data_IF_766846053185
#
_entry.id   IF_766846053185
#
_cell.length_a   1.000
_cell.length_b   1.000
_cell.length_c   1.000
_cell.angle_alpha   90.00
_cell.angle_beta   90.00
_cell.angle_gamma   90.00
#
_symmetry.space_group_name_H-M   'P 1'
#
loop_
_entity.id
_entity.type
_entity.pdbx_description
1 polymer ?
#
# COMPACT_ATOMS: atom_id res chain seq x y z
N UNK A 1 15.24 -8.02 15.15
CA UNK A 1 15.23 -7.35 16.55
C UNK A 1 16.66 -6.71 16.57
N UNK A 2 17.66 -7.39 16.51
CA UNK A 2 19.36 -6.90 16.36
C UNK A 2 19.52 -5.34 15.71
N UNK A 3 18.83 -5.35 14.16
CA UNK A 3 18.85 -4.57 13.46
C UNK A 3 17.95 -3.08 13.70
N UNK A 4 16.85 -3.52 14.65
CA UNK A 4 15.85 -2.40 14.91
C UNK A 4 17.31 -1.60 16.12
N UNK A 5 18.04 -2.53 17.26
CA UNK A 5 18.46 -2.29 18.25
C UNK A 5 19.63 -1.05 18.14
N UNK A 6 20.48 -1.10 16.48
CA UNK A 6 21.05 -1.11 15.54
C UNK A 6 20.81 0.49 15.49
N UNK A 7 19.98 0.40 14.78
CA UNK A 7 19.19 1.68 14.10
C UNK A 7 18.71 2.57 14.80
N UNK A 8 18.63 1.90 16.12
CA UNK A 8 17.77 2.89 17.08
C UNK A 8 18.82 3.44 18.48
N UNK A 9 19.92 2.84 18.68
CA UNK A 9 21.30 3.08 19.40
C UNK A 9 20.35 2.62 21.13
N UNK A 10 19.05 1.71 21.08
CA UNK A 10 18.37 1.37 22.30
C UNK A 10 18.97 0.25 22.30
N UNK A 11 18.37 -0.05 24.19
CA UNK A 11 19.04 -1.50 24.52
C UNK A 11 17.66 -2.29 24.58
N UNK A 12 17.68 -3.46 24.42
CA UNK A 12 16.96 -4.64 24.37
C UNK A 12 15.35 -4.37 25.43
N UNK A 13 16.09 -3.75 26.63
CA UNK A 13 15.25 -3.26 27.97
C UNK A 13 14.76 -2.24 27.43
N UNK A 14 15.73 -0.91 27.17
CA UNK A 14 14.48 0.10 26.67
C UNK A 14 13.48 0.26 26.03
N UNK A 15 14.08 -0.11 24.46
CA UNK A 15 13.37 -0.44 23.72
C UNK A 15 11.81 -1.33 24.51
N UNK A 16 11.61 -2.33 25.11
CA UNK A 16 10.61 -3.17 25.82
C UNK A 16 9.76 -2.18 26.75
N UNK A 17 10.80 -1.31 27.80
CA UNK A 17 10.02 -0.30 28.76
C UNK A 17 9.40 0.29 27.72
N UNK A 18 9.60 1.06 26.56
CA UNK A 18 8.46 1.88 26.29
C UNK A 18 7.90 1.28 25.31
N UNK A 19 7.63 0.19 24.32
CA UNK A 19 6.95 -0.51 23.96
C UNK A 19 6.51 -1.58 24.13
N UNK A 20 6.45 -2.33 25.33
CA UNK A 20 6.12 -3.53 25.86
C UNK A 20 6.31 -4.66 25.31
N UNK A 21 6.34 -5.19 24.30
CA UNK A 21 6.71 -6.31 23.51
C UNK A 21 7.13 -5.82 22.19
N UNK A 22 7.97 -7.00 21.61
CA UNK A 22 8.25 -7.29 19.98
C UNK A 22 6.59 -6.90 19.25
N UNK A 23 5.51 -7.08 20.13
CA UNK A 23 4.34 -7.17 18.98
C UNK A 23 4.20 -6.08 19.35
N UNK A 24 3.61 -5.83 20.41
CA UNK A 24 2.90 -3.98 20.55
C UNK A 24 3.85 -3.12 19.42
N UNK A 25 5.31 -3.31 19.27
CA UNK A 25 6.03 -2.11 18.99
C UNK A 25 5.72 -2.53 17.51
N UNK A 26 5.32 -3.86 16.79
CA UNK A 26 5.14 -3.76 15.47
C UNK A 26 3.89 -3.43 15.42
N UNK A 27 2.73 -3.70 16.09
CA UNK A 27 1.41 -2.90 15.89
C UNK A 27 1.54 -1.56 15.64
N UNK A 28 2.00 -0.67 16.37
CA UNK A 28 2.15 0.77 16.42
C UNK A 28 3.11 0.98 15.33
N UNK A 29 3.83 0.14 14.85
CA UNK A 29 4.87 0.62 13.76
C UNK A 29 3.78 0.11 12.17
N UNK A 30 2.97 -0.63 12.04
CA UNK A 30 1.68 -0.66 11.60
C UNK A 30 1.02 0.15 11.37
N UNK A 31 0.22 0.70 12.45
CA UNK A 31 -0.53 2.01 12.37
C UNK A 31 0.12 3.28 12.45
N UNK A 32 1.02 3.61 12.39
CA UNK A 32 2.33 4.84 12.38
C UNK A 32 2.41 5.15 10.63
N UNK A 33 2.77 3.57 9.87
CA UNK A 33 2.96 3.68 8.95
C UNK A 33 1.54 3.82 8.15
N UNK A 34 0.48 3.36 8.16
CA UNK A 34 -0.92 3.09 7.40
C UNK A 34 -1.09 4.45 7.82
N UNK A 35 -1.30 5.22 8.96
CA UNK A 35 -1.57 6.77 8.96
C UNK A 35 -0.65 7.72 8.23
N UNK A 36 0.71 7.91 8.52
CA UNK A 36 1.32 8.65 7.41
C UNK A 36 1.16 8.28 6.00
N UNK A 37 1.00 7.59 5.47
CA UNK A 37 0.94 6.80 4.07
C UNK A 37 -0.22 6.98 3.85
N UNK A 38 -1.44 6.88 4.51
CA UNK A 38 -3.09 7.52 4.45
C UNK A 38 -3.46 8.90 3.76
N UNK A 39 -2.39 9.54 5.22
CA UNK A 39 -2.96 10.98 4.81
C UNK A 39 -2.39 11.75 4.05
N UNK A 40 -1.13 11.08 3.47
CA UNK A 40 -0.18 11.45 2.26
C UNK A 40 -0.90 11.12 0.78
N UNK A 41 -1.73 9.83 0.60
CA UNK A 41 -2.57 9.70 -0.57
C UNK A 41 -3.41 10.40 -0.63
N UNK A 42 -4.17 10.38 0.72
CA UNK A 42 -5.21 11.34 0.66
C UNK A 42 -5.38 12.84 0.42
N UNK A 43 -3.91 13.48 0.92
CA UNK A 43 -3.66 14.95 0.07
C UNK A 43 -3.34 14.57 -1.16
N UNK A 44 -2.71 13.63 -1.67
CA UNK A 44 -2.37 14.02 -3.23
C UNK A 44 -3.52 13.67 -3.45
N UNK A 45 -4.33 12.40 -3.37
CA UNK A 45 -5.84 12.52 -4.18
C UNK A 45 -6.89 14.14 -4.63
N UNK A 46 -6.93 14.24 -3.53
CA UNK A 46 -7.89 16.14 -3.14
C UNK A 46 -6.71 17.19 -4.14
N UNK A 47 -5.33 16.96 -4.54
CA UNK A 47 -4.41 17.52 -5.06
C UNK A 47 -4.51 17.24 -6.33
N UNK A 48 -4.70 15.99 -6.84
CA UNK A 48 -5.00 15.38 -8.72
C UNK A 48 -6.00 16.37 -9.45
N UNK A 49 -5.34 16.47 -10.42
CA UNK A 49 -6.70 17.32 -11.43
C UNK A 49 -7.39 16.30 -11.83
N UNK A 50 -7.66 14.72 -11.48
CA UNK A 50 -8.79 13.87 -11.68
C UNK A 50 -8.64 12.63 -10.42
N UNK A 51 -9.43 12.12 -10.38
CA UNK A 51 -9.46 10.32 -9.58
C UNK A 51 -8.78 9.36 -10.73
N UNK A 52 -9.21 9.37 -11.71
CA UNK A 52 -7.75 8.80 -12.79
C UNK A 52 -6.87 9.32 -12.63
N UNK A 53 -6.32 10.36 -13.22
CA UNK A 53 -5.09 10.93 -12.86
C UNK A 53 -4.25 10.62 -11.32
N UNK A 54 -5.03 10.25 -10.14
CA UNK A 54 -4.18 9.46 -8.98
C UNK A 54 -4.14 8.50 -8.86
N UNK A 55 -5.04 7.24 -9.70
CA UNK A 55 -4.73 6.28 -10.06
C UNK A 55 -3.62 5.95 -10.79
N UNK A 56 -3.26 6.76 -11.60
CA UNK A 56 -2.61 6.61 -12.56
C UNK A 56 -1.08 6.78 -12.24
N UNK A 57 -0.63 8.02 -11.82
CA UNK A 57 0.00 7.98 -10.75
C UNK A 57 0.60 7.45 -9.56
N UNK A 58 -0.57 6.57 -8.92
CA UNK A 58 0.03 5.82 -7.58
C UNK A 58 0.61 4.39 -8.47
N UNK A 59 -0.14 3.81 -9.64
CA UNK A 59 0.87 2.56 -10.20
C UNK A 59 1.93 3.07 -10.95
N UNK A 60 1.95 4.00 -11.55
CA UNK A 60 3.52 4.50 -11.97
C UNK A 60 4.35 4.90 -10.73
N UNK A 61 4.01 5.70 -9.60
CA UNK A 61 4.90 5.48 -8.66
C UNK A 61 5.53 4.23 -7.93
N UNK A 62 4.45 3.52 -7.99
CA UNK A 62 4.93 1.83 -7.50
C UNK A 62 6.54 1.42 -8.65
N UNK A 63 5.59 1.31 -9.77
CA UNK A 63 6.43 0.94 -10.59
C UNK A 63 7.97 1.26 -11.34
N UNK A 64 8.00 2.47 -10.89
CA UNK A 64 9.21 3.10 -10.77
C UNK A 64 9.65 3.53 -9.17
N UNK A 65 9.45 2.35 -8.39
CA UNK A 65 10.45 2.06 -7.41
C UNK A 65 11.94 1.43 -7.65
N UNK A 66 11.63 0.46 -8.44
CA UNK A 66 12.73 -0.60 -8.95
C UNK A 66 13.72 0.39 -9.74
N UNK A 67 13.43 2.10 -10.27
CA UNK A 67 14.20 2.70 -10.82
C UNK A 67 15.13 3.50 -9.55
N UNK A 68 13.91 3.77 -8.54
CA UNK A 68 14.98 4.45 -7.39
C UNK A 68 15.25 4.28 -6.31
N UNK A 69 15.72 2.87 -6.27
CA UNK A 69 15.95 2.29 -5.39
C UNK A 69 16.82 0.57 -5.32
N UNK A 70 17.88 0.41 -5.30
CA UNK A 70 18.43 -0.83 -5.48
C UNK A 70 18.02 -2.05 -5.00
N UNK A 71 17.48 -1.95 -3.80
CA UNK A 71 16.81 -2.43 -3.26
C UNK A 71 15.37 -2.26 -2.48
N UNK A 72 13.94 -2.69 -3.25
CA UNK A 72 12.86 -1.63 -2.99
C UNK A 72 12.26 -3.09 -1.95
N UNK A 73 11.51 -2.17 -0.87
CA UNK A 73 11.36 -2.51 0.25
C UNK A 73 10.04 -3.13 -0.13
N UNK A 74 8.85 -2.70 -1.38
CA UNK A 74 7.42 -3.06 -1.18
C UNK A 74 6.68 -2.36 -0.25
N UNK A 75 5.38 -2.86 0.11
CA UNK A 75 4.79 -2.26 1.17
C UNK A 75 4.72 -3.49 2.26
N UNK A 76 4.91 -2.02 3.42
CA UNK A 76 4.91 -2.85 4.73
C UNK A 76 3.58 -3.52 5.22
N UNK A 77 2.56 -3.28 4.55
CA UNK A 77 1.13 -3.67 4.96
C UNK A 77 0.99 -5.26 4.12
N UNK A 78 1.88 -4.88 2.91
CA UNK A 78 1.53 -6.20 2.08
C UNK A 78 2.72 -7.48 3.04
N UNK A 79 3.70 -6.70 3.15
CA UNK A 79 4.76 -8.00 3.50
C UNK A 79 4.08 -8.44 4.79
N UNK A 80 3.42 -7.45 5.76
CA UNK A 80 3.06 -7.96 6.90
C UNK A 80 1.94 -9.34 6.92
N UNK A 81 1.38 -9.03 5.72
CA UNK A 81 0.06 -10.20 5.72
C UNK A 81 0.62 -11.39 5.50
N UNK A 82 1.60 -11.21 4.83
CA UNK A 82 2.52 -13.07 4.80
C UNK A 82 3.26 -13.38 5.56
N UNK A 83 3.86 -12.39 6.44
CA UNK A 83 4.59 -12.96 7.99
C UNK A 83 3.66 -13.25 8.91
N UNK A 84 2.82 -12.65 9.34
CA UNK A 84 1.84 -12.17 10.71
C UNK A 84 0.28 -12.80 10.71
N UNK A 85 -0.07 -12.94 9.54
CA UNK A 85 -1.76 -13.56 9.53
C UNK A 85 -1.99 -14.81 9.95
N UNK A 86 -0.83 -15.26 9.90
CA UNK A 86 -1.03 -16.98 9.95
C UNK A 86 -0.69 -17.08 11.74
N UNK A 87 0.26 -16.28 12.64
CA UNK A 87 0.60 -16.66 13.57
C UNK A 87 -0.43 -15.55 15.53
N UNK A 88 -0.95 -14.59 14.20
CA UNK A 88 -2.00 -13.49 15.73
C UNK A 88 -2.81 -13.11 14.82
N UNK A 89 -4.07 -13.54 15.04
CA UNK A 89 -5.62 -13.30 15.18
C UNK A 89 -5.61 -11.42 15.53
N UNK A 90 -4.80 -10.92 16.43
CA UNK A 90 -5.32 -9.32 16.55
C UNK A 90 -4.28 -8.67 15.51
N UNK A 91 -2.77 -8.93 14.91
CA UNK A 91 -2.44 -8.19 14.17
C UNK A 91 -2.87 -8.38 12.56
N UNK A 92 -3.36 -9.60 12.56
CA UNK A 92 -4.32 -10.24 11.56
C UNK A 92 -5.82 -9.39 11.19
N UNK A 93 -6.21 -8.94 11.87
CA UNK A 93 -7.32 -7.96 12.25
C UNK A 93 -6.93 -6.56 11.99
N UNK A 94 -5.87 -6.23 12.16
CA UNK A 94 -4.99 -4.48 12.19
C UNK A 94 -4.64 -4.55 10.79
N UNK A 95 -4.63 -6.33 10.20
CA UNK A 95 -3.65 -5.35 8.42
C UNK A 95 -5.30 -5.65 7.77
N UNK A 96 -6.08 -6.20 8.28
CA UNK A 96 -7.30 -6.30 7.14
C UNK A 96 -7.95 -4.96 7.35
N UNK A 97 -7.75 -4.36 8.43
CA UNK A 97 -8.61 -2.93 8.55
C UNK A 97 -8.13 -1.66 8.37
N UNK A 98 -6.62 -1.98 7.99
CA UNK A 98 -5.50 -1.25 7.29
C UNK A 98 -5.71 -1.18 5.65
N UNK A 99 -5.65 -2.71 5.39
CA UNK A 99 -6.54 -2.67 3.95
C UNK A 99 -7.56 -2.16 3.31
N UNK A 100 -8.54 -1.96 4.22
CA UNK A 100 -10.04 -1.71 4.22
C UNK A 100 -9.83 -0.11 3.96
N UNK A 101 -9.37 -0.10 4.61
CA UNK A 101 -9.05 1.74 4.86
C UNK A 101 -8.56 2.62 3.29
N UNK A 102 -7.05 1.80 2.91
CA UNK A 102 -6.95 2.10 1.20
C UNK A 102 -7.84 1.67 0.58
N UNK A 103 -8.41 0.50 0.43
CA UNK A 103 -9.33 0.22 -0.63
C UNK A 103 -10.62 1.40 -0.82
N UNK A 104 -10.67 1.41 0.42
CA UNK A 104 -11.94 2.70 0.98
C UNK A 104 -11.06 4.04 -0.23
N UNK A 105 -10.46 4.24 -0.08
CA UNK A 105 -9.29 5.48 -0.73
C UNK A 105 -9.41 5.62 -2.08
N UNK A 106 -9.42 4.32 -2.18
CA UNK A 106 -8.89 3.55 -3.81
C UNK A 106 -10.64 3.60 -4.32
N UNK A 107 -11.85 3.53 -3.68
CA UNK A 107 -13.08 3.82 -4.46
C UNK A 107 -13.45 5.03 -4.06
N UNK A 108 -12.91 6.04 -3.71
CA UNK A 108 -13.24 7.65 -3.56
C UNK A 108 -12.92 7.98 -4.62
N UNK A 109 -11.48 7.49 -4.88
CA UNK A 109 -10.83 7.85 -6.52
C UNK A 109 -11.70 7.29 -7.59
N UNK A 110 -11.84 6.11 -7.67
CA UNK A 110 -12.79 5.71 -8.49
C UNK A 110 -13.99 6.34 -9.17
N UNK A 111 -14.69 6.60 -8.13
CA UNK A 111 -15.96 7.26 -7.85
C UNK A 111 -15.81 8.65 -8.58
N UNK A 112 -15.08 9.39 -7.94
CA UNK A 112 -14.65 10.85 -8.58
C UNK A 112 -14.42 10.85 -9.84
N UNK A 113 -13.43 9.46 -10.69
CA UNK A 113 -13.10 9.50 -11.95
C UNK A 113 -14.52 8.80 -12.74
N UNK A 114 -15.42 8.33 -11.99
CA UNK A 114 -16.41 7.84 -12.79
C UNK A 114 -17.75 9.41 -12.92
N UNK A 115 -17.65 10.06 -12.01
CA UNK A 115 -18.72 11.33 -11.67
C UNK A 115 -17.61 12.29 -12.41
N UNK A 116 -16.03 12.09 -12.98
CA UNK A 116 -15.70 13.17 -13.79
C UNK A 116 -15.68 13.03 -15.54
N UNK A 117 -16.17 11.41 -15.15
CA UNK A 117 -16.72 10.65 -16.51
C UNK A 117 -15.44 10.14 -17.44
N UNK A 118 -14.40 9.76 -16.42
CA UNK A 118 -13.05 9.34 -17.12
C UNK A 118 -12.99 7.89 -16.99
N UNK A 119 -14.17 7.56 -16.06
CA UNK A 119 -14.25 5.82 -15.95
C UNK A 119 -15.94 5.51 -16.21
N UNK A 120 -16.39 4.68 -16.96
CA UNK A 120 -18.13 4.13 -16.48
C UNK A 120 -18.03 3.81 -15.26
N UNK A 121 -19.60 4.19 -15.02
CA UNK A 121 -20.40 4.13 -14.42
C UNK A 121 -21.45 3.03 -14.04
N UNK A 122 -21.11 2.34 -14.83
CA UNK A 122 -21.68 0.59 -14.59
C UNK A 122 -21.19 -0.18 -13.62
N UNK A 123 -19.74 0.32 -13.44
CA UNK A 123 -19.10 -0.67 -12.40
C UNK A 123 -18.93 -0.23 -11.03
N UNK A 124 -19.19 -0.83 -10.18
CA UNK A 124 -19.30 -0.75 -8.65
C UNK A 124 -17.81 -0.26 -8.42
N UNK A 125 -17.34 0.68 -7.83
CA UNK A 125 -16.49 1.46 -7.26
C UNK A 125 -15.61 0.43 -6.37
N UNK A 126 -16.56 0.61 -5.58
CA UNK A 126 -15.85 -0.82 -4.49
C UNK A 126 -15.00 -2.12 -4.96
N UNK A 127 -15.66 -2.80 -5.85
CA UNK A 127 -15.09 -3.65 -6.24
C UNK A 127 -14.01 -3.35 -7.54
N UNK A 128 -14.24 -2.60 -7.95
CA UNK A 128 -13.15 -2.12 -8.68
C UNK A 128 -12.07 -1.85 -8.16
N UNK A 129 -12.39 -1.01 -6.33
CA UNK A 129 -11.07 -0.50 -5.51
C UNK A 129 -10.54 -1.85 -4.87
N UNK A 130 -11.15 -3.08 -4.74
CA UNK A 130 -10.26 -4.03 -4.60
C UNK A 130 -9.61 -4.77 -5.30
N UNK A 131 -10.02 -5.07 -6.60
CA UNK A 131 -9.66 -5.29 -8.01
C UNK A 131 -8.24 -4.31 -8.12
N UNK A 132 -7.90 -2.63 -8.29
CA UNK A 132 -7.06 -2.23 -7.97
C UNK A 132 -5.73 -2.35 -6.83
N UNK A 133 -6.54 -2.39 -5.54
CA UNK A 133 -5.99 -2.98 -4.58
C UNK A 133 -5.13 -4.08 -4.38
N UNK A 134 -5.21 -5.06 -4.80
CA UNK A 134 -4.82 -6.34 -4.64
C UNK A 134 -3.69 -5.89 -6.16
N UNK A 135 -4.23 -5.38 -7.43
CA UNK A 135 -3.29 -5.32 -8.56
C UNK A 135 -2.26 -4.55 -8.24
N UNK A 136 -2.20 -3.65 -7.48
CA UNK A 136 -1.06 -2.47 -6.87
C UNK A 136 0.04 -3.39 -5.74
N UNK A 137 -1.15 -4.66 -4.93
CA UNK A 137 0.04 -5.19 -3.88
C UNK A 137 0.96 -6.06 -5.07
N UNK A 138 0.52 -6.64 -5.94
CA UNK A 138 0.92 -7.83 -6.99
C UNK A 138 2.00 -6.83 -7.67
N UNK A 139 1.82 -5.67 -7.88
CA UNK A 139 2.86 -4.37 -8.53
C UNK A 139 4.12 -4.41 -7.87
N UNK A 140 3.43 -4.03 -6.58
CA UNK A 140 4.57 -4.10 -5.53
C UNK A 140 5.48 -5.71 -4.94
N UNK A 141 5.11 -6.86 -5.48
CA UNK A 141 5.75 -7.89 -4.96
C UNK A 141 6.67 -7.84 -6.55
N UNK A 142 6.38 -7.66 -7.49
CA UNK A 142 6.92 -8.04 -8.51
C UNK A 142 8.21 -7.04 -8.79
N UNK A 143 7.88 -5.64 -8.02
CA UNK A 143 9.00 -4.70 -8.13
C UNK A 143 9.83 -5.37 -7.39
N UNK A 144 9.41 -5.91 -6.21
CA UNK A 144 10.28 -5.93 -4.88
C UNK A 144 11.31 -7.27 -5.37
N UNK A 145 10.41 -8.25 -6.21
CA UNK A 145 11.43 -9.31 -7.28
C UNK A 145 12.23 -9.28 -8.69
N UNK A 146 12.23 -7.75 -8.45
CA UNK A 146 12.85 -7.20 -9.56
C UNK A 146 12.87 -7.49 -10.99
N UNK A 147 11.46 -7.83 -11.07
CA UNK A 147 10.84 -7.93 -12.65
C UNK A 147 11.26 -6.77 -13.41
N UNK A 148 11.13 -7.00 -14.69
CA UNK A 148 11.88 -5.88 -15.84
C UNK A 148 11.11 -5.06 -16.01
N UNK A 149 11.29 -3.57 -15.95
CA UNK A 149 10.80 -2.54 -15.94
C UNK A 149 9.79 -2.36 -16.99
N UNK A 150 9.71 -3.52 -18.54
CA UNK A 150 8.79 -3.75 -19.61
C UNK A 150 8.11 -4.33 -18.80
N UNK A 151 7.85 -5.17 -17.97
CA UNK A 151 6.89 -6.16 -17.70
C UNK A 151 5.83 -5.16 -16.50
N UNK A 152 6.33 -4.84 -15.62
CA UNK A 152 5.91 -3.65 -14.70
C UNK A 152 5.22 -2.53 -15.56
N UNK A 153 5.46 -1.76 -16.73
CA UNK A 153 4.83 -0.95 -17.67
C UNK A 153 3.66 -1.63 -17.97
N UNK A 154 3.92 -3.11 -18.63
CA UNK A 154 2.60 -3.85 -18.80
C UNK A 154 1.54 -3.67 -17.99
N UNK A 155 2.13 -4.38 -16.77
CA UNK A 155 0.95 -4.30 -15.67
C UNK A 155 0.73 -3.29 -15.22
N UNK A 156 0.63 -2.30 -15.55
CA UNK A 156 0.25 -0.91 -15.48
C UNK A 156 -0.43 -0.48 -16.50
N UNK A 157 -0.19 -0.53 -17.36
CA UNK A 157 -1.13 -0.68 -18.67
C UNK A 157 -2.66 -1.23 -18.56
N UNK A 158 -2.19 -2.31 -18.56
CA UNK A 158 -3.29 -3.95 -18.47
C UNK A 158 -4.23 -3.26 -17.28
N UNK A 159 -3.75 -2.65 -16.06
CA UNK A 159 -4.71 -2.51 -14.98
C UNK A 159 -5.28 -1.64 -14.94
N UNK A 160 -5.20 -0.53 -15.47
CA UNK A 160 -5.56 0.80 -15.95
C UNK A 160 -7.13 0.63 -17.36
N UNK A 161 -6.64 -0.15 -17.93
CA UNK A 161 -7.67 -0.78 -19.14
C UNK A 161 -8.52 -1.45 -18.41
N UNK A 162 -8.17 -2.23 -17.48
CA UNK A 162 -9.18 -3.16 -17.10
C UNK A 162 -10.45 -2.09 -15.89
N UNK A 163 -9.79 -0.93 -15.67
CA UNK A 163 -10.96 -0.33 -14.77
C UNK A 163 -12.00 0.56 -15.74
N UNK A 164 -11.82 0.27 -17.22
CA UNK A 164 -12.74 0.79 -18.32
C UNK A 164 -13.73 0.21 -18.30
#
# INVERSE_FOLDING_TARGET
LQNLLDATNLSKSSLYKVFGSKQQLFEMAIERYSNILYKSMSAELDAKPSGLAFIHDTLLFVAREIERSEEPRGCFISNSINEWSIRDQRLKQIIIDRSETFEALFAKAIKRAQDEGDLSSENNPRELAGFLFNSISGLRASVKSKVSKQKLDKIVDITLSALH
#
